data_IF_510072261032
#
_entry.id   IF_510072261032
#
_cell.length_a   1.000
_cell.length_b   1.000
_cell.length_c   1.000
_cell.angle_alpha   90.00
_cell.angle_beta   90.00
_cell.angle_gamma   90.00
#
_symmetry.space_group_name_H-M   'P 1'
#
loop_
_entity.id
_entity.type
_entity.pdbx_description
1 polymer ?
#
# COMPACT_ATOMS: atom_id res chain seq x y z
N UNK A 1 53.99 21.68 3.93
CA UNK A 1 53.63 21.29 2.39
C UNK A 1 53.53 19.69 2.26
N UNK A 2 52.37 19.39 2.00
CA UNK A 2 52.57 17.88 1.87
C UNK A 2 52.20 17.35 0.82
N UNK A 3 52.58 17.07 -0.32
CA UNK A 3 51.97 16.77 -1.60
C UNK A 3 52.58 15.21 -1.33
N UNK A 4 51.31 14.42 -0.58
CA UNK A 4 51.27 13.23 -1.26
C UNK A 4 50.52 12.79 -2.31
N UNK A 5 51.25 11.88 -3.43
CA UNK A 5 51.23 11.91 -4.74
C UNK A 5 49.88 10.68 -4.83
N UNK A 6 48.53 11.00 -5.12
CA UNK A 6 47.26 10.17 -4.23
C UNK A 6 47.51 9.53 -6.35
N UNK A 7 47.26 8.21 -6.16
CA UNK A 7 47.15 7.48 -7.66
C UNK A 7 46.14 8.38 -8.31
N UNK A 8 45.58 8.10 -9.38
CA UNK A 8 44.50 8.24 -10.32
C UNK A 8 43.71 7.20 -9.94
N UNK A 9 44.02 6.26 -9.27
CA UNK A 9 43.04 5.28 -8.97
C UNK A 9 42.21 5.65 -7.41
N UNK A 10 42.93 6.42 -6.85
CA UNK A 10 42.29 6.61 -5.76
C UNK A 10 41.47 7.70 -5.81
N UNK A 11 41.50 9.02 -6.73
CA UNK A 11 40.34 9.63 -6.97
C UNK A 11 39.07 9.44 -7.50
N UNK A 12 39.32 7.97 -8.01
CA UNK A 12 38.04 7.18 -8.58
C UNK A 12 37.31 6.16 -7.88
N UNK A 13 37.98 6.27 -6.36
CA UNK A 13 37.41 5.07 -5.38
C UNK A 13 35.89 6.04 -5.03
N UNK A 14 35.26 4.91 -4.91
CA UNK A 14 33.08 5.40 -4.81
C UNK A 14 33.35 6.31 -3.27
N UNK A 15 34.62 6.00 -2.11
CA UNK A 15 34.50 7.15 -1.24
C UNK A 15 34.98 8.22 -1.35
N UNK A 16 35.99 8.28 -2.18
CA UNK A 16 36.38 10.06 -2.40
C UNK A 16 35.28 10.45 -3.90
N UNK A 17 34.75 9.95 -4.40
CA UNK A 17 33.36 10.38 -5.14
C UNK A 17 31.98 10.68 -4.43
N UNK A 18 31.96 10.62 -2.88
CA UNK A 18 31.41 10.26 -2.04
C UNK A 18 29.79 9.56 -2.40
N UNK A 19 30.39 8.61 -3.20
CA UNK A 19 28.99 7.61 -3.01
C UNK A 19 29.89 6.64 -2.06
N UNK A 20 29.23 6.86 -0.65
CA UNK A 20 29.10 6.03 0.64
C UNK A 20 28.65 5.16 0.45
N UNK A 21 28.58 3.78 0.31
CA UNK A 21 27.85 2.47 0.35
C UNK A 21 27.08 2.81 1.63
N UNK A 22 25.74 3.01 1.43
CA UNK A 22 24.87 3.14 2.61
C UNK A 22 24.56 1.88 3.51
N UNK A 23 25.04 1.01 2.87
CA UNK A 23 24.55 -0.60 4.31
C UNK A 23 25.63 -0.56 4.87
N UNK A 24 27.02 -0.33 5.00
CA UNK A 24 28.02 0.38 6.08
C UNK A 24 27.84 0.79 6.95
N UNK A 25 26.85 1.91 7.39
CA UNK A 25 26.29 2.37 8.68
C UNK A 25 24.89 2.32 8.51
N UNK A 26 24.37 1.50 9.40
CA UNK A 26 22.71 1.77 9.76
C UNK A 26 22.79 2.94 10.05
N UNK A 27 22.28 3.49 9.51
CA UNK A 27 21.32 5.30 10.52
C UNK A 27 20.80 4.74 11.70
N UNK A 28 20.92 5.41 12.87
CA UNK A 28 19.63 5.41 13.74
C UNK A 28 17.78 5.81 13.49
N UNK A 29 18.24 5.92 12.71
CA UNK A 29 16.71 5.83 11.73
C UNK A 29 16.05 4.42 11.04
N UNK A 30 16.93 3.90 10.17
CA UNK A 30 17.20 2.27 10.19
C UNK A 30 16.72 1.02 11.19
N UNK A 31 17.95 1.27 12.32
CA UNK A 31 17.61 0.80 13.28
C UNK A 31 16.14 0.15 14.04
N UNK A 32 15.74 2.29 14.26
CA UNK A 32 14.53 2.14 15.36
C UNK A 32 13.40 1.80 14.01
N UNK A 33 13.44 1.83 12.54
CA UNK A 33 12.24 1.35 11.47
C UNK A 33 12.29 0.04 11.37
N UNK A 34 13.77 -0.78 11.20
CA UNK A 34 13.83 -2.17 11.87
C UNK A 34 13.02 -2.74 13.11
N UNK A 35 13.35 -1.91 13.98
CA UNK A 35 13.02 -2.44 15.39
C UNK A 35 10.88 -1.96 15.34
N UNK A 36 10.49 -1.21 15.26
CA UNK A 36 9.30 -0.83 14.78
C UNK A 36 8.54 -1.37 13.99
N UNK A 37 9.15 -2.20 12.69
CA UNK A 37 8.67 -3.33 11.85
C UNK A 37 8.59 -4.40 12.59
N UNK A 38 9.78 -4.97 14.00
CA UNK A 38 9.40 -6.23 14.08
C UNK A 38 8.15 -6.43 15.15
N UNK A 39 8.22 -5.52 15.62
CA UNK A 39 7.35 -5.15 17.10
C UNK A 39 6.01 -4.83 16.28
N UNK A 40 5.63 -4.79 15.27
CA UNK A 40 4.04 -4.24 14.73
C UNK A 40 4.01 -5.19 13.72
N UNK A 41 4.77 -6.38 13.05
CA UNK A 41 4.09 -7.26 12.36
C UNK A 41 3.09 -8.13 13.06
N UNK A 42 1.93 -8.56 12.08
CA UNK A 42 1.17 -9.30 12.81
C UNK A 42 0.37 -9.73 11.85
N UNK A 43 -0.29 -10.85 12.07
CA UNK A 43 -1.07 -11.69 11.02
C UNK A 43 -2.52 -11.50 10.96
N UNK A 44 -2.92 -11.19 9.96
CA UNK A 44 -4.64 -10.46 10.18
C UNK A 44 -5.34 -11.36 8.79
N UNK A 45 -6.14 -12.01 9.11
CA UNK A 45 -6.97 -12.73 8.01
C UNK A 45 -6.05 -13.27 7.00
N UNK A 46 -5.10 -14.02 7.17
CA UNK A 46 -4.12 -14.27 6.77
C UNK A 46 -3.54 -13.27 5.41
N UNK A 47 -3.26 -12.12 5.88
CA UNK A 47 -2.37 -10.97 5.25
C UNK A 47 -1.40 -10.56 6.51
N UNK A 48 -0.13 -10.45 6.18
CA UNK A 48 1.22 -9.37 7.11
C UNK A 48 0.66 -7.68 7.57
N UNK A 49 -0.19 -7.53 8.02
CA UNK A 49 -0.52 -6.23 9.01
C UNK A 49 0.95 -5.76 9.18
N UNK A 50 1.45 -4.58 9.53
CA UNK A 50 2.69 -3.66 9.41
C UNK A 50 2.41 -2.30 9.76
N UNK A 51 2.54 -1.71 10.97
CA UNK A 51 2.41 -0.26 10.89
C UNK A 51 3.66 0.36 10.19
N UNK A 52 3.46 1.52 9.88
CA UNK A 52 4.20 2.57 9.42
C UNK A 52 5.05 3.02 10.40
N UNK A 53 6.76 3.20 10.05
CA UNK A 53 7.72 3.78 11.05
C UNK A 53 7.73 5.13 11.59
N UNK A 54 6.69 5.86 10.88
CA UNK A 54 6.52 7.33 10.58
C UNK A 54 5.22 8.06 10.92
N UNK A 55 4.44 6.95 11.06
CA UNK A 55 2.55 7.31 11.72
C UNK A 55 2.35 6.66 12.91
N UNK A 56 2.33 7.25 13.78
CA UNK A 56 2.44 7.27 15.27
C UNK A 56 1.11 6.63 15.89
N UNK A 57 -0.01 7.40 14.96
CA UNK A 57 -1.62 6.85 15.07
C UNK A 57 -2.34 6.40 14.18
N UNK A 58 -2.32 5.15 14.02
CA UNK A 58 -3.34 4.39 13.06
C UNK A 58 -4.61 4.60 13.46
N UNK A 59 -5.53 5.68 13.69
CA UNK A 59 -6.73 5.84 13.85
C UNK A 59 -7.66 4.39 13.00
N UNK A 60 -8.30 3.76 13.50
CA UNK A 60 -8.85 2.66 12.48
C UNK A 60 -9.83 3.32 11.67
N UNK A 61 -10.05 2.79 10.39
CA UNK A 61 -10.22 3.47 9.28
C UNK A 61 -12.38 3.13 10.10
N UNK A 62 -12.91 4.36 10.14
CA UNK A 62 -14.38 4.36 10.64
C UNK A 62 -15.11 3.09 9.51
N UNK A 63 -15.80 1.84 10.13
CA UNK A 63 -16.74 1.10 9.46
C UNK A 63 -17.87 1.55 8.81
N UNK A 64 -17.59 2.04 7.24
CA UNK A 64 -18.41 2.18 6.96
C UNK A 64 -19.63 1.29 6.54
N UNK A 65 -19.57 0.14 6.76
CA UNK A 65 -20.79 -1.20 6.44
C UNK A 65 -22.02 -0.36 6.74
N UNK A 66 -22.42 0.04 8.12
CA UNK A 66 -23.92 0.16 8.33
C UNK A 66 -24.26 1.33 7.28
N UNK A 67 -23.63 2.25 7.33
CA UNK A 67 -23.61 3.47 5.93
C UNK A 67 -23.97 3.49 4.36
N UNK A 68 -23.44 2.35 4.25
CA UNK A 68 -23.09 1.88 2.99
C UNK A 68 -24.49 0.62 2.96
N UNK A 69 -25.18 0.29 3.78
CA UNK A 69 -26.44 -0.72 4.24
C UNK A 69 -27.76 0.28 4.18
N UNK A 70 -27.61 1.25 4.68
CA UNK A 70 -28.69 2.39 5.13
C UNK A 70 -28.37 2.99 3.51
N UNK A 71 -27.45 3.09 2.97
CA UNK A 71 -27.70 3.94 1.79
C UNK A 71 -28.29 3.14 0.64
N UNK A 72 -27.76 1.48 0.42
CA UNK A 72 -28.28 0.48 0.01
C UNK A 72 -29.84 0.56 0.02
N UNK A 73 -29.93 0.55 0.71
CA UNK A 73 -32.07 0.10 1.55
C UNK A 73 -32.48 1.52 0.87
N UNK A 74 -31.74 2.89 1.08
CA UNK A 74 -32.47 3.83 -0.01
C UNK A 74 -33.10 4.04 -1.26
N UNK A 75 -31.26 3.22 -1.65
CA UNK A 75 -31.41 3.45 -3.47
C UNK A 75 -32.56 2.16 -3.78
N UNK A 76 -32.34 1.11 -3.02
CA UNK A 76 -33.32 -0.53 -3.40
C UNK A 76 -34.72 0.81 -3.44
N UNK A 77 -35.26 1.16 -2.04
CA UNK A 77 -36.47 1.67 -2.08
C UNK A 77 -37.05 2.40 -3.49
N UNK A 78 -36.10 3.19 -3.65
CA UNK A 78 -36.47 4.49 -4.93
C UNK A 78 -36.41 3.77 -6.44
N UNK A 79 -35.43 2.84 -6.82
CA UNK A 79 -35.40 2.51 -7.76
C UNK A 79 -36.84 1.02 -7.78
N UNK A 80 -37.59 0.47 -6.89
CA UNK A 80 -38.50 -0.12 -6.89
C UNK A 80 -39.62 0.94 -6.72
N UNK A 81 -39.81 2.20 -6.32
CA UNK A 81 -40.93 3.36 -7.08
C UNK A 81 -40.57 3.35 -8.15
N UNK A 82 -39.52 3.71 -9.21
CA UNK A 82 -39.43 3.93 -10.19
C UNK A 82 -39.32 2.76 -11.22
N UNK A 83 -40.00 1.51 -10.85
CA UNK A 83 -40.21 0.28 -11.81
C UNK A 83 -38.68 0.07 -12.51
N UNK A 84 -37.09 0.91 -12.02
CA UNK A 84 -36.21 0.37 -12.77
C UNK A 84 -35.40 -0.85 -11.87
N UNK A 85 -35.66 -1.03 -10.82
CA UNK A 85 -35.02 -2.33 -10.37
C UNK A 85 -34.86 -3.73 -10.91
N UNK A 86 -35.47 -3.88 -11.86
CA UNK A 86 -34.98 -5.37 -12.63
C UNK A 86 -34.02 -5.01 -13.91
N UNK A 87 -34.24 -3.83 -14.52
CA UNK A 87 -33.25 -3.03 -15.92
C UNK A 87 -31.82 -2.93 -15.02
N UNK A 88 -31.43 -2.32 -14.01
CA UNK A 88 -30.55 -1.72 -13.24
C UNK A 88 -29.84 -3.44 -13.05
N UNK A 89 -30.98 -4.16 -12.33
CA UNK A 89 -30.08 -5.73 -11.90
C UNK A 89 -29.37 -6.27 -13.01
N UNK A 90 -29.98 -6.13 -14.22
CA UNK A 90 -29.68 -7.08 -15.47
C UNK A 90 -28.34 -6.02 -16.29
N UNK A 91 -28.28 -4.90 -15.89
CA UNK A 91 -27.17 -4.19 -16.00
C UNK A 91 -25.98 -4.73 -15.23
N UNK A 92 -26.11 -4.54 -14.00
CA UNK A 92 -25.23 -5.19 -12.59
C UNK A 92 -24.66 -6.98 -13.02
N UNK A 93 -25.74 -7.33 -13.30
CA UNK A 93 -25.02 -9.04 -13.81
C UNK A 93 -24.28 -8.86 -14.90
N UNK A 94 -24.94 -8.36 -15.53
CA UNK A 94 -23.97 -7.81 -17.12
C UNK A 94 -22.13 -7.31 -16.75
N UNK A 95 -21.89 -6.59 -16.00
CA UNK A 95 -21.04 -5.86 -15.22
C UNK A 95 -20.16 -7.13 -14.86
N UNK A 96 -20.54 -8.14 -13.61
CA UNK A 96 -20.07 -9.12 -12.77
C UNK A 96 -19.75 -9.84 -13.88
N UNK A 97 -20.19 -10.28 -15.00
CA UNK A 97 -20.23 -11.61 -16.01
C UNK A 97 -18.81 -10.92 -16.78
N UNK A 98 -18.72 -9.33 -17.12
CA UNK A 98 -17.58 -9.23 -18.49
C UNK A 98 -16.55 -9.20 -16.81
N UNK A 99 -16.56 -8.90 -15.78
CA UNK A 99 -15.54 -8.64 -15.03
C UNK A 99 -14.84 -10.43 -15.01
N UNK A 100 -15.73 -11.27 -14.73
CA UNK A 100 -15.21 -12.36 -14.69
C UNK A 100 -14.14 -12.95 -16.22
N UNK A 101 -14.75 -12.65 -17.93
CA UNK A 101 -14.41 -12.94 -18.71
C UNK A 101 -12.40 -12.09 -18.51
N UNK A 102 -12.78 -11.04 -18.03
CA UNK A 102 -11.35 -10.28 -17.87
C UNK A 102 -10.45 -10.62 -16.85
N UNK A 103 -10.96 -11.39 -16.10
CA UNK A 103 -9.86 -12.51 -14.69
C UNK A 103 -9.35 -13.70 -15.38
N UNK A 104 -10.55 -14.18 -16.73
CA UNK A 104 -10.42 -15.86 -16.89
C UNK A 104 -9.11 -15.51 -18.27
N UNK A 105 -9.02 -14.30 -18.80
CA UNK A 105 -8.13 -14.03 -20.10
C UNK A 105 -6.86 -13.34 -19.87
N UNK A 106 -6.34 -13.68 -18.58
CA UNK A 106 -5.02 -13.53 -17.85
C UNK A 106 -4.70 -14.58 -17.46
N UNK A 107 -4.85 -15.60 -17.03
CA UNK A 107 -4.52 -16.76 -16.87
C UNK A 107 -3.92 -17.63 -17.59
#
# INVERSE_FOLDING_TARGET
MLTTSACITDLWTLDSLGITDPSKKKTAVELQARQHFLDTVKIENNRFVVSLPWIEDNLPLPDHCELSEKRLHKVVKRLKAEVLFESYGKVLERMVRRKYHRKSAKR
#
